data_IF_062306324656
#
_entry.id   IF_062306324656
#
_cell.length_a   1.000
_cell.length_b   1.000
_cell.length_c   1.000
_cell.angle_alpha   90.00
_cell.angle_beta   90.00
_cell.angle_gamma   90.00
#
_symmetry.space_group_name_H-M   'P 1'
#
loop_
_entity.id
_entity.type
_entity.pdbx_description
1 polymer ?
#
# COMPACT_ATOMS: atom_id res chain seq x y z
N UNK A 1 -57.12 -55.72 44.80
CA UNK A 1 -55.86 -56.15 44.04
C UNK A 1 -55.85 -54.74 42.92
N UNK A 2 -55.29 -53.99 43.41
CA UNK A 2 -55.27 -52.59 42.28
C UNK A 2 -53.71 -52.60 41.71
N UNK A 3 -53.84 -53.26 40.29
CA UNK A 3 -52.06 -52.97 39.65
C UNK A 3 -51.77 -51.31 39.16
N UNK A 4 -50.86 -50.90 39.85
CA UNK A 4 -50.08 -49.97 39.78
C UNK A 4 -49.32 -50.05 38.42
N UNK A 5 -49.72 -49.23 37.26
CA UNK A 5 -49.00 -49.23 35.90
C UNK A 5 -47.90 -47.72 36.21
N UNK A 6 -46.59 -48.07 36.11
CA UNK A 6 -45.37 -47.16 35.84
C UNK A 6 -45.16 -46.71 34.52
N UNK A 7 -45.85 -45.56 34.80
CA UNK A 7 -45.31 -44.63 33.55
C UNK A 7 -43.77 -44.00 33.36
N UNK A 8 -43.40 -44.77 32.29
CA UNK A 8 -41.62 -44.15 32.06
C UNK A 8 -41.83 -43.14 31.16
N UNK A 9 -41.65 -41.92 32.19
CA UNK A 9 -41.57 -40.95 30.75
C UNK A 9 -40.20 -40.75 29.98
N UNK A 10 -40.46 -40.89 28.85
CA UNK A 10 -39.54 -40.89 28.20
C UNK A 10 -38.66 -38.97 27.42
N UNK A 11 -37.49 -38.63 27.93
CA UNK A 11 -37.07 -37.46 28.10
C UNK A 11 -36.10 -37.44 26.43
N UNK A 12 -36.76 -37.19 25.54
CA UNK A 12 -36.14 -36.64 24.06
C UNK A 12 -35.23 -35.56 24.06
N UNK A 13 -34.28 -36.15 24.74
CA UNK A 13 -33.20 -34.90 24.92
C UNK A 13 -33.18 -34.48 23.12
N UNK A 14 -33.63 -33.07 22.92
CA UNK A 14 -33.31 -32.34 21.46
C UNK A 14 -31.88 -32.06 21.51
N UNK A 15 -30.72 -32.65 21.33
CA UNK A 15 -30.01 -31.74 20.89
C UNK A 15 -29.19 -30.88 20.20
N UNK A 16 -29.58 -29.54 20.39
CA UNK A 16 -29.33 -28.51 20.04
C UNK A 16 -27.88 -28.36 19.24
N UNK A 17 -27.89 -28.50 18.18
CA UNK A 17 -26.48 -27.94 17.70
C UNK A 17 -26.40 -27.17 17.35
N UNK A 18 -25.41 -26.05 17.96
CA UNK A 18 -25.49 -25.06 17.64
C UNK A 18 -24.14 -24.69 16.54
N UNK A 19 -24.24 -24.90 15.50
CA UNK A 19 -23.71 -24.34 14.54
C UNK A 19 -23.10 -22.82 14.34
N UNK A 20 -21.73 -23.00 15.18
CA UNK A 20 -21.06 -21.51 15.08
C UNK A 20 -20.99 -20.92 14.02
N UNK A 21 -21.32 -20.36 13.37
CA UNK A 21 -20.81 -19.74 11.83
C UNK A 21 -20.02 -18.37 12.36
N UNK A 22 -18.76 -18.85 12.67
CA UNK A 22 -17.59 -17.87 11.90
C UNK A 22 -17.33 -17.43 10.79
N UNK A 23 -18.39 -16.07 11.14
CA UNK A 23 -17.95 -15.05 10.64
C UNK A 23 -16.95 -14.48 9.95
N UNK A 24 -16.30 -15.06 9.25
CA UNK A 24 -15.16 -14.75 8.28
C UNK A 24 -15.42 -13.21 7.39
N UNK A 25 -15.26 -12.14 8.46
CA UNK A 25 -14.86 -11.20 7.90
C UNK A 25 -13.90 -11.03 7.24
N UNK A 26 -13.81 -10.61 6.01
CA UNK A 26 -12.52 -10.76 4.55
C UNK A 26 -11.95 -9.09 5.22
N UNK A 27 -10.67 -9.37 5.20
CA UNK A 27 -9.86 -8.01 5.64
C UNK A 27 -10.28 -7.20 4.71
N UNK A 28 -10.70 -6.21 4.51
CA UNK A 28 -10.79 -4.82 3.94
C UNK A 28 -8.97 -4.35 3.13
N UNK A 29 -9.00 -4.84 1.98
CA UNK A 29 -7.69 -4.23 1.35
C UNK A 29 -7.75 -2.79 1.36
N UNK A 30 -7.41 -1.80 1.89
CA UNK A 30 -6.99 -0.50 1.84
C UNK A 30 -6.35 0.41 0.87
N UNK A 31 -7.01 1.20 0.12
CA UNK A 31 -6.72 1.78 -1.05
C UNK A 31 -6.36 3.47 -0.49
N UNK A 32 -4.68 3.53 -0.52
CA UNK A 32 -4.40 4.97 0.08
C UNK A 32 -4.28 5.76 -1.50
N UNK A 33 -4.69 6.92 -1.68
CA UNK A 33 -4.14 7.71 -2.49
C UNK A 33 -3.71 8.85 -2.50
N UNK A 34 -2.00 8.79 -3.02
CA UNK A 34 -1.63 10.63 -2.55
C UNK A 34 -1.18 11.20 -3.78
N UNK A 35 -1.13 12.51 -3.36
CA UNK A 35 -1.49 13.61 -4.57
C UNK A 35 0.45 14.71 -4.34
N UNK A 36 1.08 14.45 -5.53
CA UNK A 36 2.37 15.30 -5.13
C UNK A 36 2.43 16.38 -6.50
N UNK A 37 2.55 17.60 -6.56
CA UNK A 37 2.90 18.66 -7.55
C UNK A 37 4.38 19.01 -7.83
N UNK A 38 5.38 19.17 -8.79
CA UNK A 38 6.74 18.88 -8.90
C UNK A 38 6.50 19.97 -10.47
N UNK A 39 7.62 21.26 -10.18
CA UNK A 39 8.20 21.80 -11.02
C UNK A 39 9.47 21.33 -11.67
N UNK A 40 9.49 21.14 -13.24
CA UNK A 40 10.83 20.25 -13.37
C UNK A 40 10.85 21.27 -14.65
N UNK A 41 12.51 21.19 -14.92
CA UNK A 41 12.80 22.01 -16.35
C UNK A 41 12.79 20.97 -17.43
N UNK A 42 12.52 21.42 -18.99
CA UNK A 42 12.74 21.16 -19.80
C UNK A 42 13.68 20.08 -20.33
N UNK A 43 13.63 18.80 -20.89
CA UNK A 43 14.79 18.05 -20.60
C UNK A 43 16.42 17.84 -20.01
N UNK A 44 15.53 18.19 -18.86
CA UNK A 44 16.37 17.13 -17.17
C UNK A 44 15.98 16.60 -16.89
N UNK A 45 16.75 15.24 -16.70
CA UNK A 45 16.64 14.00 -15.68
C UNK A 45 16.25 14.96 -14.24
N UNK A 46 15.02 14.57 -14.13
CA UNK A 46 14.53 15.12 -12.58
C UNK A 46 14.35 13.77 -11.71
N UNK A 47 14.31 13.70 -10.42
CA UNK A 47 14.09 13.41 -9.58
C UNK A 47 12.02 13.30 -8.98
N UNK A 48 11.57 12.70 -9.31
CA UNK A 48 10.06 13.31 -8.87
C UNK A 48 9.60 12.08 -8.09
N UNK A 49 10.01 11.00 -7.77
CA UNK A 49 9.06 9.92 -6.67
C UNK A 49 10.16 9.08 -5.93
N UNK A 50 10.07 8.51 -5.04
CA UNK A 50 10.40 7.32 -4.40
C UNK A 50 9.51 7.10 -3.55
N UNK A 51 9.60 5.60 -3.61
CA UNK A 51 8.70 4.76 -2.39
C UNK A 51 9.86 3.55 -1.84
N UNK A 52 9.50 3.70 -0.75
CA UNK A 52 10.35 2.91 0.37
C UNK A 52 9.63 2.43 1.26
N UNK A 53 9.38 1.93 2.32
CA UNK A 53 8.88 1.65 3.54
C UNK A 53 9.57 0.81 4.56
N UNK A 54 9.41 1.35 6.01
CA UNK A 54 10.07 0.61 6.96
C UNK A 54 9.32 0.13 7.82
N UNK A 55 9.73 -1.15 8.16
CA UNK A 55 8.43 -1.38 9.57
C UNK A 55 9.17 -0.62 10.83
N UNK A 56 8.16 -0.36 11.83
CA UNK A 56 8.43 0.20 13.49
C UNK A 56 9.78 -0.40 13.69
N UNK A 57 10.51 -1.63 13.48
CA UNK A 57 11.64 -2.05 13.93
C UNK A 57 12.76 -1.70 12.89
N UNK A 58 12.57 -1.07 11.99
CA UNK A 58 13.27 -0.27 10.87
C UNK A 58 13.76 -1.41 10.28
N UNK A 59 13.23 -2.65 9.95
CA UNK A 59 13.54 -3.44 9.00
C UNK A 59 12.56 -2.81 7.39
N UNK A 60 13.14 -3.38 6.66
CA UNK A 60 12.68 -2.72 5.36
C UNK A 60 11.28 -3.92 4.64
N UNK A 61 9.85 -3.13 4.78
CA UNK A 61 9.35 -3.74 3.94
C UNK A 61 9.64 -3.56 2.45
N UNK A 62 9.13 -5.11 1.85
CA UNK A 62 9.22 -5.79 0.48
C UNK A 62 7.75 -5.42 0.11
N UNK A 63 8.07 -4.18 -0.53
CA UNK A 63 7.05 -3.28 -1.42
C UNK A 63 6.81 -3.43 -2.95
N UNK A 64 5.84 -4.32 -3.36
CA UNK A 64 5.96 -4.86 -5.24
C UNK A 64 5.46 -3.34 -5.87
N UNK A 65 6.12 -2.23 -6.45
CA UNK A 65 6.05 -1.49 -6.87
C UNK A 65 5.92 -1.20 -8.58
N UNK A 66 4.82 -0.09 -9.27
CA UNK A 66 5.74 -0.29 -10.39
C UNK A 66 4.82 1.01 -11.30
N UNK A 67 5.06 1.53 -12.52
CA UNK A 67 4.56 2.50 -13.14
C UNK A 67 3.77 2.04 -13.47
N UNK A 68 1.67 3.28 -12.86
CA UNK A 68 0.76 2.36 -13.38
C UNK A 68 0.27 3.49 -14.67
N UNK A 69 0.64 4.28 -14.66
CA UNK A 69 0.29 5.52 -15.49
C UNK A 69 1.58 5.93 -16.10
N UNK A 70 1.97 6.00 -17.41
CA UNK A 70 3.39 6.92 -17.76
C UNK A 70 3.02 7.97 -18.39
N UNK A 71 4.02 9.30 -18.02
CA UNK A 71 3.88 10.32 -18.57
C UNK A 71 3.77 10.44 -20.52
N UNK A 72 2.46 11.71 -20.63
CA UNK A 72 2.88 11.32 -22.41
C UNK A 72 3.75 12.17 -23.15
N UNK A 73 4.09 13.55 -22.32
CA UNK A 73 5.03 14.16 -23.12
C UNK A 73 6.67 14.09 -22.01
N UNK A 74 6.87 12.53 -21.70
CA UNK A 74 8.54 12.22 -21.08
C UNK A 74 8.50 10.81 -21.58
N UNK A 75 9.67 10.71 -20.91
CA UNK A 75 10.01 9.34 -20.20
C UNK A 75 10.26 9.07 -18.47
N UNK A 76 10.31 8.10 -18.47
CA UNK A 76 10.33 7.66 -16.85
C UNK A 76 11.96 6.95 -16.84
N UNK A 77 13.17 7.36 -15.88
CA UNK A 77 13.75 5.86 -15.63
C UNK A 77 13.77 5.65 -14.21
N UNK A 78 13.41 4.35 -14.18
CA UNK A 78 13.41 3.91 -12.37
C UNK A 78 14.77 3.27 -12.01
N UNK A 79 14.95 3.02 -11.34
CA UNK A 79 16.24 2.89 -10.32
C UNK A 79 16.15 2.57 -8.92
N UNK A 80 15.97 1.32 -9.12
CA UNK A 80 15.97 0.27 -7.92
C UNK A 80 17.53 0.66 -6.91
N UNK A 81 17.45 0.65 -5.56
CA UNK A 81 18.76 0.54 -4.58
C UNK A 81 18.37 1.46 -3.65
N UNK A 82 19.50 1.59 -3.08
CA UNK A 82 19.34 2.47 -1.33
C UNK A 82 18.93 3.65 -1.50
N UNK A 83 17.42 4.02 -0.74
CA UNK A 83 17.26 5.29 -0.19
C UNK A 83 17.30 5.48 0.92
N UNK A 84 17.81 7.27 1.36
CA UNK A 84 18.02 7.49 2.25
C UNK A 84 16.43 7.72 2.71
N UNK A 85 16.28 7.22 4.37
CA UNK A 85 14.90 7.38 4.85
C UNK A 85 14.97 8.88 5.40
N UNK A 86 14.07 9.55 5.18
CA UNK A 86 13.38 11.05 5.42
C UNK A 86 12.77 11.03 5.63
N UNK A 87 11.60 10.26 7.16
CA UNK A 87 10.96 10.66 8.08
C UNK A 87 11.10 11.81 9.12
N UNK A 88 10.18 12.33 9.12
CA UNK A 88 10.07 13.80 9.54
C UNK A 88 10.16 12.93 11.47
N UNK A 89 11.28 14.22 12.06
CA UNK A 89 11.40 13.71 13.55
C UNK A 89 10.28 13.55 14.60
N UNK A 90 9.60 14.30 13.72
CA UNK A 90 8.06 13.70 15.32
C UNK A 90 7.28 12.72 14.66
N UNK A 91 7.43 12.03 13.96
CA UNK A 91 7.21 10.60 13.65
C UNK A 91 7.64 9.55 14.33
N UNK A 92 6.94 8.18 14.59
CA UNK A 92 7.11 7.18 15.05
C UNK A 92 8.78 6.77 14.72
N UNK A 93 8.54 6.77 13.69
CA UNK A 93 9.64 5.75 12.75
C UNK A 93 10.79 7.14 12.62
N UNK A 94 10.60 8.45 13.09
CA UNK A 94 11.77 8.62 13.27
C UNK A 94 13.08 8.08 13.84
N UNK A 95 13.28 7.34 14.99
CA UNK A 95 14.33 6.26 15.61
C UNK A 95 14.98 5.23 14.05
N UNK A 96 14.06 5.68 13.05
CA UNK A 96 14.62 4.88 12.04
C UNK A 96 15.60 5.66 10.64
N UNK A 97 15.68 6.87 11.16
CA UNK A 97 15.60 7.56 10.28
C UNK A 97 17.78 7.57 9.51
N UNK A 98 18.13 6.86 10.36
CA UNK A 98 19.64 6.46 9.40
C UNK A 98 19.25 4.86 9.33
N UNK A 99 17.91 4.23 9.17
CA UNK A 99 17.79 3.17 8.16
C UNK A 99 17.75 3.25 6.54
N UNK A 100 18.79 2.46 5.88
CA UNK A 100 18.53 2.48 4.54
C UNK A 100 17.65 1.68 3.79
N UNK A 101 16.71 1.90 3.04
CA UNK A 101 15.60 0.88 2.84
C UNK A 101 15.87 0.61 1.16
N UNK A 102 15.98 -0.26 0.60
CA UNK A 102 15.75 -0.34 -0.79
C UNK A 102 14.30 -0.25 -1.23
N UNK A 103 14.46 0.64 -2.20
CA UNK A 103 12.71 1.05 -3.01
C UNK A 103 12.96 1.62 -4.17
N UNK A 104 12.28 1.84 -4.99
CA UNK A 104 12.51 2.33 -6.16
C UNK A 104 12.48 3.92 -6.14
N UNK A 105 13.52 4.48 -7.07
CA UNK A 105 13.16 6.01 -7.52
C UNK A 105 13.05 6.01 -8.65
N UNK A 106 11.95 7.27 -8.86
CA UNK A 106 11.68 7.96 -10.73
C UNK A 106 12.05 9.05 -10.53
N UNK A 107 12.84 8.97 -11.76
CA UNK A 107 13.44 10.40 -12.63
C UNK A 107 12.41 10.61 -13.98
N UNK A 108 12.27 11.81 -14.02
CA UNK A 108 11.29 11.75 -15.35
C UNK A 108 12.26 12.86 -15.97
N UNK A 109 11.84 13.15 -17.24
CA UNK A 109 13.14 13.55 -18.39
C UNK A 109 11.71 13.84 -19.49
N UNK A 110 11.69 15.57 -19.60
CA UNK A 110 10.59 15.61 -20.55
C UNK A 110 10.78 15.16 -22.08
N UNK A 111 10.11 15.47 -23.26
CA UNK A 111 10.36 15.60 -24.30
C UNK A 111 10.79 16.85 -24.82
N UNK A 112 12.41 16.83 -25.81
CA UNK A 112 13.06 17.69 -25.74
C UNK A 112 11.83 19.36 -26.41
N UNK A 113 11.65 20.42 -25.78
CA UNK A 113 11.34 21.98 -25.85
C UNK A 113 10.00 21.36 -25.57
N UNK A 114 9.72 20.41 -25.12
CA UNK A 114 8.21 20.26 -24.45
C UNK A 114 8.04 21.48 -22.70
N UNK A 115 7.12 22.38 -22.52
CA UNK A 115 6.08 22.89 -21.62
C UNK A 115 5.00 22.51 -21.09
N UNK A 116 4.69 22.47 -20.11
CA UNK A 116 2.84 22.73 -19.82
C UNK A 116 3.08 21.36 -18.81
N UNK A 117 1.81 20.53 -18.51
CA UNK A 117 1.37 20.47 -17.90
C UNK A 117 1.84 18.42 -18.09
N UNK A 118 2.47 17.19 -17.51
CA UNK A 118 2.31 16.11 -17.14
C UNK A 118 2.33 15.28 -15.89
N UNK A 119 2.22 14.29 -16.06
CA UNK A 119 1.49 13.27 -14.95
C UNK A 119 1.66 12.30 -14.88
N UNK A 120 2.34 11.50 -13.67
CA UNK A 120 2.73 9.87 -13.61
C UNK A 120 2.03 9.30 -12.33
N UNK A 121 1.69 8.21 -12.66
CA UNK A 121 0.96 7.67 -11.74
C UNK A 121 1.90 6.32 -10.99
N UNK A 122 2.11 6.02 -10.09
CA UNK A 122 2.78 4.66 -9.11
C UNK A 122 2.04 3.90 -8.33
N UNK A 123 1.74 2.72 -8.68
CA UNK A 123 1.09 1.87 -7.94
C UNK A 123 2.68 1.07 -7.10
N UNK A 124 1.92 1.21 -5.57
CA UNK A 124 2.56 0.04 -4.97
C UNK A 124 1.55 -0.71 -4.00
N UNK A 125 2.06 -2.26 -3.60
CA UNK A 125 1.61 -3.15 -2.51
C UNK A 125 2.31 -3.54 -1.29
N UNK A 126 1.63 -3.57 -0.22
CA UNK A 126 2.77 -3.91 0.67
C UNK A 126 2.33 -5.27 1.43
N UNK A 127 3.72 -6.01 1.92
CA UNK A 127 2.78 -7.60 2.05
C UNK A 127 1.87 -7.77 2.96
N UNK A 128 0.92 -6.92 3.40
CA UNK A 128 -0.79 -7.18 3.96
C UNK A 128 -1.19 -7.32 3.39
N UNK A 129 -1.30 -6.52 1.85
CA UNK A 129 -2.26 -6.88 0.90
C UNK A 129 -2.53 -5.05 0.25
N UNK A 130 -2.65 -4.12 1.54
CA UNK A 130 -2.74 -2.53 1.04
C UNK A 130 -2.27 -1.84 -0.21
N UNK A 131 -3.00 -1.04 -0.82
CA UNK A 131 -2.50 -0.79 -1.72
C UNK A 131 -2.46 0.25 -1.58
N UNK A 132 -1.47 1.73 -2.67
CA UNK A 132 -1.32 2.86 -2.74
C UNK A 132 -1.11 2.94 -4.12
N UNK A 133 -1.91 4.73 -4.50
CA UNK A 133 -1.42 5.53 -5.54
C UNK A 133 -0.95 6.74 -5.66
N UNK A 134 0.21 6.99 -6.23
CA UNK A 134 0.70 8.06 -5.77
C UNK A 134 1.00 8.91 -7.39
N UNK A 135 0.08 9.58 -7.85
CA UNK A 135 0.15 10.97 -8.64
C UNK A 135 1.35 11.76 -8.86
N UNK A 136 2.00 11.95 -9.25
CA UNK A 136 2.56 13.54 -9.22
C UNK A 136 2.43 13.85 -10.52
N UNK A 137 1.86 15.19 -10.39
CA UNK A 137 1.52 15.91 -11.11
C UNK A 137 2.74 16.80 -11.57
N UNK A 138 3.32 17.26 -12.64
CA UNK A 138 4.49 17.85 -13.63
C UNK A 138 4.22 18.98 -14.01
N UNK A 139 4.64 20.21 -13.73
CA UNK A 139 4.72 21.33 -14.31
C UNK A 139 6.06 21.76 -15.02
N UNK A 140 6.02 21.58 -16.49
CA UNK A 140 7.23 21.39 -16.98
C UNK A 140 7.41 22.64 -17.78
N UNK A 141 8.79 23.10 -17.14
CA UNK A 141 9.31 24.75 -17.80
C UNK A 141 10.15 24.94 -18.50
#
# INVERSE_FOLDING_TARGET
>A
MRKILSSRSIHSGVAILVLAFLAYTPAEAHVKRTFFHKDVRSDVNTYIYKNEELHQDCTVAHLKSKVWTYPEHGSLQLSTGTVANTYDKALLQAKCSRAVANGIKAFYRSNAGYKGKDEAVFYAVDPAGNSSFTTVYLTVR
#
